data_IF_653168232650
#
_entry.id   IF_653168232650
#
_cell.length_a   1.000
_cell.length_b   1.000
_cell.length_c   1.000
_cell.angle_alpha   90.00
_cell.angle_beta   90.00
_cell.angle_gamma   90.00
#
_symmetry.space_group_name_H-M   'P 1'
#
loop_
_entity.id
_entity.type
_entity.pdbx_description
1 polymer ?
#
# COMPACT_ATOMS: atom_id res chain seq x y z
N UNK A 1 -18.42 98.04 -24.33
CA UNK A 1 -19.81 97.82 -23.65
C UNK A 1 -19.72 96.20 -22.84
N UNK A 2 -19.73 96.37 -21.43
CA UNK A 2 -19.82 95.63 -20.42
C UNK A 2 -18.81 94.36 -19.93
N UNK A 3 -18.40 94.90 -18.63
CA UNK A 3 -17.82 94.19 -17.36
C UNK A 3 -19.09 92.71 -17.20
N UNK A 4 -17.62 91.36 -17.23
CA UNK A 4 -18.14 90.42 -15.75
C UNK A 4 -17.11 90.08 -15.65
N UNK A 5 -16.74 90.41 -14.39
CA UNK A 5 -15.74 89.84 -13.33
C UNK A 5 -16.52 88.96 -12.25
N UNK A 6 -15.90 87.97 -11.75
CA UNK A 6 -16.02 87.31 -10.56
C UNK A 6 -16.41 85.83 -10.62
N UNK A 7 -16.15 84.84 -10.21
CA UNK A 7 -15.76 84.91 -9.17
C UNK A 7 -14.97 82.95 -8.90
N UNK A 8 -13.58 83.09 -8.67
CA UNK A 8 -12.76 81.90 -7.93
C UNK A 8 -13.49 80.31 -8.00
N UNK A 9 -12.25 79.55 -8.24
CA UNK A 9 -11.42 79.22 -6.91
C UNK A 9 -10.40 78.40 -7.44
N UNK A 10 -8.92 78.45 -6.48
CA UNK A 10 -8.00 78.27 -7.02
C UNK A 10 -7.75 77.00 -6.24
N UNK A 11 -6.51 76.15 -6.92
CA UNK A 11 -5.84 75.34 -6.58
C UNK A 11 -4.73 74.52 -7.51
N UNK A 12 -3.76 75.63 -7.55
CA UNK A 12 -1.97 74.85 -7.77
C UNK A 12 -2.35 73.17 -8.68
N UNK A 13 -1.74 73.13 -9.85
CA UNK A 13 -1.18 71.87 -10.43
C UNK A 13 -0.40 71.27 -9.61
N UNK A 14 -0.16 69.92 -9.40
CA UNK A 14 0.95 69.39 -9.35
C UNK A 14 1.01 68.51 -10.25
N UNK A 15 1.58 68.60 -11.37
CA UNK A 15 2.11 67.36 -12.66
C UNK A 15 2.85 66.51 -11.42
N UNK A 16 2.38 65.70 -10.81
CA UNK A 16 2.23 64.70 -10.56
C UNK A 16 2.73 63.45 -11.95
N UNK A 17 3.91 63.26 -12.66
CA UNK A 17 4.40 62.56 -13.52
C UNK A 17 4.36 61.39 -12.53
N UNK A 18 3.82 60.46 -11.98
CA UNK A 18 3.75 59.35 -12.09
C UNK A 18 4.08 58.42 -12.92
N UNK A 19 5.80 58.53 -12.86
CA UNK A 19 5.91 57.55 -13.85
C UNK A 19 5.75 55.93 -13.27
N UNK A 20 4.94 55.46 -14.01
CA UNK A 20 4.41 54.11 -14.18
C UNK A 20 5.65 53.56 -14.63
N UNK A 21 6.66 52.90 -13.74
CA UNK A 21 7.68 52.11 -13.62
C UNK A 21 6.97 50.70 -13.80
N UNK A 22 6.42 50.61 -15.59
CA UNK A 22 6.13 48.94 -15.81
C UNK A 22 7.10 48.66 -15.38
N UNK A 23 7.77 47.68 -14.47
CA UNK A 23 8.44 46.88 -14.03
C UNK A 23 7.68 45.22 -14.69
N UNK A 24 8.61 44.82 -15.67
CA UNK A 24 7.80 43.70 -16.50
C UNK A 24 7.90 42.96 -15.45
N UNK A 25 6.10 42.36 -15.06
CA UNK A 25 6.11 41.40 -14.47
C UNK A 25 6.46 39.94 -15.34
N UNK A 26 7.27 39.66 -14.76
CA UNK A 26 8.35 38.51 -15.59
C UNK A 26 7.00 37.52 -15.77
N UNK A 27 7.19 37.45 -17.18
CA UNK A 27 5.87 36.34 -16.94
C UNK A 27 6.20 34.93 -16.70
N UNK A 28 6.22 35.12 -15.21
CA UNK A 28 5.98 33.75 -14.43
C UNK A 28 5.29 32.55 -14.88
N UNK A 29 5.48 31.79 -15.65
CA UNK A 29 4.65 30.82 -15.73
C UNK A 29 4.20 29.79 -14.63
N UNK A 30 3.38 29.22 -14.37
CA UNK A 30 2.82 29.35 -12.99
C UNK A 30 2.09 27.68 -12.94
N UNK A 31 1.91 26.75 -11.86
CA UNK A 31 0.85 25.73 -12.18
C UNK A 31 -0.05 26.60 -10.46
N UNK A 32 -1.79 27.03 -10.59
CA UNK A 32 -2.32 27.38 -10.35
C UNK A 32 -3.60 26.08 -9.65
N UNK A 33 -3.82 25.99 -8.19
CA UNK A 33 -4.90 25.44 -7.91
C UNK A 33 -6.00 26.34 -7.68
N UNK A 34 -7.24 26.02 -8.31
CA UNK A 34 -8.04 26.68 -8.38
C UNK A 34 -9.09 26.60 -6.82
N UNK A 35 -9.86 27.01 -7.09
CA UNK A 35 -10.85 27.18 -5.48
C UNK A 35 -11.78 25.44 -5.47
N UNK A 36 -12.11 25.06 -6.77
CA UNK A 36 -12.75 24.09 -7.25
C UNK A 36 -11.94 22.70 -7.54
N UNK A 37 -10.75 22.87 -7.04
CA UNK A 37 -9.96 22.00 -7.10
C UNK A 37 -8.89 21.71 -8.09
N UNK A 38 -9.45 22.12 -9.18
CA UNK A 38 -8.55 22.12 -10.37
C UNK A 38 -7.66 22.60 -10.44
N UNK A 39 -6.76 22.36 -11.74
CA UNK A 39 -5.19 22.97 -11.67
C UNK A 39 -5.15 23.87 -12.93
N UNK A 40 -4.58 24.53 -12.98
CA UNK A 40 -4.74 25.99 -13.88
C UNK A 40 -2.80 25.61 -14.49
N UNK A 41 -2.57 26.51 -15.59
CA UNK A 41 -0.91 26.58 -16.02
C UNK A 41 -0.56 28.15 -16.36
N UNK A 42 -0.93 28.83 -15.86
CA UNK A 42 -0.82 30.95 -15.78
C UNK A 42 0.28 30.97 -16.99
N UNK A 43 0.09 31.65 -18.05
CA UNK A 43 1.36 31.96 -18.82
C UNK A 43 1.14 33.69 -18.71
N UNK A 44 1.02 34.45 -17.37
CA UNK A 44 1.14 36.00 -17.20
C UNK A 44 -0.22 36.43 -17.20
N UNK A 45 -1.15 36.78 -18.22
CA UNK A 45 -2.31 37.20 -18.37
C UNK A 45 -3.62 36.35 -18.49
N UNK A 46 -3.29 35.04 -19.05
CA UNK A 46 -3.85 34.04 -19.29
C UNK A 46 -3.44 32.46 -18.91
N UNK A 47 -4.50 31.41 -18.81
CA UNK A 47 -4.27 29.96 -19.04
C UNK A 47 -4.09 29.20 -19.90
N UNK A 48 -2.78 28.72 -20.04
CA UNK A 48 -2.61 27.22 -20.56
C UNK A 48 -4.34 26.74 -21.36
N UNK A 49 -4.02 26.63 -22.66
CA UNK A 49 -5.41 25.83 -23.26
C UNK A 49 -4.83 24.75 -24.33
N UNK A 50 -5.21 23.48 -24.30
CA UNK A 50 -5.16 22.63 -25.73
C UNK A 50 -3.61 21.67 -24.69
N UNK A 51 -2.82 20.95 -25.11
CA UNK A 51 -1.84 20.26 -25.25
C UNK A 51 -0.27 21.02 -24.83
N UNK A 52 0.11 21.50 -23.91
CA UNK A 52 1.29 21.71 -23.90
C UNK A 52 2.35 21.12 -22.87
N UNK A 53 3.68 21.09 -23.41
CA UNK A 53 4.63 20.69 -22.88
C UNK A 53 5.83 21.78 -21.58
N UNK A 54 5.36 20.53 -20.46
CA UNK A 54 5.50 21.86 -19.11
C UNK A 54 6.32 20.67 -18.19
N UNK A 55 7.61 21.25 -17.67
CA UNK A 55 8.69 20.52 -17.30
C UNK A 55 8.91 19.26 -17.56
N UNK A 56 8.86 18.67 -18.55
CA UNK A 56 9.34 17.22 -19.20
C UNK A 56 8.33 16.66 -19.34
N UNK A 57 6.96 16.94 -19.59
CA UNK A 57 5.68 15.88 -19.69
C UNK A 57 4.47 16.82 -20.40
N UNK A 58 4.03 16.02 -20.75
CA UNK A 58 2.64 16.88 -21.62
C UNK A 58 1.84 17.05 -20.84
N UNK A 59 0.57 18.09 -20.85
CA UNK A 59 -0.83 18.35 -19.97
C UNK A 59 -1.52 18.62 -21.23
N UNK A 60 -3.10 18.54 -20.63
CA UNK A 60 -4.04 18.96 -21.64
C UNK A 60 -4.73 19.82 -20.82
N UNK A 61 -5.69 21.12 -21.21
CA UNK A 61 -6.17 22.17 -20.92
C UNK A 61 -7.39 22.11 -21.56
N UNK A 62 -8.26 22.07 -20.74
CA UNK A 62 -9.93 22.43 -21.83
C UNK A 62 -9.65 23.87 -22.33
N UNK A 63 -11.01 24.43 -22.70
CA UNK A 63 -10.98 25.61 -23.30
C UNK A 63 -11.50 26.88 -22.37
N UNK A 64 -11.37 26.46 -20.75
CA UNK A 64 -11.23 26.94 -19.63
C UNK A 64 -10.22 27.11 -18.65
N UNK A 65 -8.66 26.64 -19.44
CA UNK A 65 -7.91 26.38 -19.19
C UNK A 65 -7.86 25.61 -17.63
N UNK A 66 -8.31 24.48 -17.73
CA UNK A 66 -8.94 23.32 -16.65
C UNK A 66 -7.98 21.94 -17.24
N UNK A 67 -6.87 21.94 -16.41
CA UNK A 67 -5.99 20.54 -16.38
C UNK A 67 -6.73 19.26 -16.57
N UNK A 68 -6.81 18.36 -17.74
CA UNK A 68 -7.46 17.09 -17.71
C UNK A 68 -6.75 16.17 -17.64
N UNK A 69 -7.26 15.47 -16.75
CA UNK A 69 -6.77 14.00 -16.01
C UNK A 69 -7.57 12.60 -16.53
N UNK A 70 -7.13 11.82 -16.98
CA UNK A 70 -7.86 10.41 -17.34
C UNK A 70 -7.97 10.05 -18.77
N UNK A 71 -8.82 9.94 -19.27
CA UNK A 71 -8.84 9.61 -20.92
C UNK A 71 -9.45 10.89 -21.75
N UNK A 72 -8.50 11.76 -22.59
CA UNK A 72 -8.71 12.57 -23.15
C UNK A 72 -8.90 12.34 -24.77
N UNK A 73 -9.99 12.74 -25.38
CA UNK A 73 -10.58 12.67 -26.39
C UNK A 73 -9.91 14.04 -26.90
N UNK A 74 -9.00 13.99 -28.22
CA UNK A 74 -8.83 14.83 -29.02
C UNK A 74 -8.01 14.53 -30.47
N UNK A 75 -9.63 14.95 -31.16
CA UNK A 75 -9.49 14.87 -32.49
C UNK A 75 -10.38 13.40 -32.58
N UNK A 76 -9.72 12.44 -33.61
CA UNK A 76 -9.78 11.35 -33.84
C UNK A 76 -9.43 9.98 -32.85
N UNK A 77 -8.47 10.94 -32.23
CA UNK A 77 -7.41 9.83 -31.58
C UNK A 77 -8.17 9.78 -29.76
N UNK A 78 -7.34 8.87 -28.78
CA UNK A 78 -7.99 8.97 -27.38
C UNK A 78 -6.06 9.08 -26.76
N UNK A 79 -6.20 9.53 -25.46
CA UNK A 79 -5.37 9.95 -25.03
C UNK A 79 -5.05 9.52 -23.18
N UNK A 80 -4.75 9.26 -22.64
CA UNK A 80 -4.75 9.03 -21.28
C UNK A 80 -3.16 10.19 -20.32
N UNK A 81 -4.21 10.98 -19.47
CA UNK A 81 -3.46 11.40 -18.27
C UNK A 81 -3.42 11.14 -17.03
N UNK A 82 -2.19 10.89 -16.10
CA UNK A 82 -2.67 10.14 -14.96
C UNK A 82 -2.95 11.37 -13.59
N UNK A 83 -3.48 10.84 -12.59
CA UNK A 83 -3.69 12.25 -11.65
C UNK A 83 -2.81 13.38 -11.19
N UNK A 84 -2.07 13.42 -11.58
CA UNK A 84 -0.63 14.47 -11.71
C UNK A 84 -1.12 15.26 -13.47
N UNK A 85 -2.15 15.02 -13.87
CA UNK A 85 -1.85 15.17 -15.30
C UNK A 85 -1.21 14.93 -16.54
N UNK A 86 -0.13 14.28 -16.14
CA UNK A 86 0.98 13.95 -17.13
C UNK A 86 0.59 12.78 -18.45
N UNK A 87 0.79 13.38 -19.67
CA UNK A 87 0.36 11.95 -20.77
C UNK A 87 1.23 10.85 -20.26
N UNK A 88 0.36 9.95 -20.52
CA UNK A 88 0.95 8.43 -20.65
C UNK A 88 1.18 8.29 -22.02
N UNK A 89 2.49 7.38 -22.26
CA UNK A 89 2.63 6.29 -23.24
C UNK A 89 3.39 5.26 -23.40
N UNK A 90 3.09 4.28 -24.01
CA UNK A 90 3.58 2.59 -24.19
C UNK A 90 2.66 2.22 -23.50
N UNK A 91 3.19 0.89 -22.77
CA UNK A 91 1.52 -0.02 -22.57
C UNK A 91 1.30 0.14 -21.10
N UNK A 92 -0.11 0.87 -21.07
CA UNK A 92 -0.34 0.97 -20.01
C UNK A 92 -1.65 0.11 -19.74
N UNK A 93 -1.66 -0.73 -18.25
CA UNK A 93 -3.05 -0.98 -17.96
C UNK A 93 -3.89 -0.33 -17.39
N UNK A 94 -5.16 0.04 -17.33
CA UNK A 94 -6.17 0.96 -17.56
C UNK A 94 -7.52 0.02 -16.87
N UNK A 95 -7.93 -0.19 -15.67
CA UNK A 95 -8.94 -0.66 -14.97
C UNK A 95 -9.07 -2.11 -15.24
N UNK A 96 -7.47 -3.24 -15.59
CA UNK A 96 -7.55 -4.32 -15.98
C UNK A 96 -7.34 -4.44 -16.87
N UNK A 97 -7.36 -3.70 -17.95
CA UNK A 97 -7.55 -3.71 -19.66
C UNK A 97 -5.80 -3.31 -20.07
N UNK A 98 -5.10 -3.48 -20.93
CA UNK A 98 -4.21 -3.49 -21.32
C UNK A 98 -4.32 -2.33 -22.69
N UNK A 99 -3.87 -1.28 -22.71
CA UNK A 99 -3.70 -0.64 -23.70
C UNK A 99 -2.40 0.18 -24.31
N UNK A 100 -2.33 0.45 -25.74
CA UNK A 100 -1.28 0.84 -26.00
C UNK A 100 -1.02 2.01 -26.81
N UNK A 101 0.10 3.09 -25.87
CA UNK A 101 -0.09 4.44 -26.12
C UNK A 101 1.27 5.02 -27.15
N UNK A 102 1.31 5.42 -28.39
CA UNK A 102 2.59 5.61 -28.78
C UNK A 102 2.92 6.57 -28.66
N UNK A 103 4.35 7.11 -29.07
CA UNK A 103 5.31 8.24 -28.11
C UNK A 103 4.82 9.25 -28.31
N UNK A 104 3.95 9.72 -29.33
CA UNK A 104 2.89 11.32 -29.43
C UNK A 104 1.96 10.68 -28.40
N UNK A 105 1.87 9.69 -26.94
CA UNK A 105 0.50 9.48 -26.66
C UNK A 105 -0.88 9.22 -27.47
N UNK A 106 -1.17 8.74 -29.03
CA UNK A 106 -1.85 8.21 -29.28
C UNK A 106 -2.29 6.60 -28.91
N UNK A 107 -3.55 6.37 -28.53
CA UNK A 107 -3.66 4.84 -28.16
C UNK A 107 -3.65 4.35 -29.52
N UNK A 108 -3.14 2.99 -29.51
CA UNK A 108 -3.56 2.60 -30.56
C UNK A 108 -4.39 1.51 -30.84
N UNK A 109 -5.35 1.29 -31.99
CA UNK A 109 -6.31 -0.23 -32.48
C UNK A 109 -5.43 -0.94 -33.69
N UNK A 110 -6.34 -2.17 -33.19
CA UNK A 110 -5.86 -3.26 -34.31
C UNK A 110 -4.60 -4.11 -33.87
N UNK A 111 -3.66 -4.08 -35.11
CA UNK A 111 -2.40 -5.24 -34.83
C UNK A 111 -1.55 -3.98 -34.56
N UNK A 112 -0.24 -4.21 -34.20
CA UNK A 112 1.16 -3.90 -33.43
C UNK A 112 1.96 -4.91 -33.35
N UNK A 113 3.22 -4.69 -33.12
CA UNK A 113 4.25 -5.73 -33.12
C UNK A 113 5.11 -5.24 -31.87
N UNK A 114 4.71 -5.63 -30.63
CA UNK A 114 5.78 -5.47 -29.62
C UNK A 114 6.65 -6.95 -29.32
N UNK A 115 7.71 -6.43 -28.90
CA UNK A 115 8.72 -7.28 -28.46
C UNK A 115 9.12 -8.59 -29.29
N UNK A 116 8.43 -8.21 -30.55
CA UNK A 116 8.74 -9.49 -31.83
C UNK A 116 7.53 -10.47 -31.99
N UNK A 117 6.24 -9.85 -31.37
CA UNK A 117 5.61 -10.53 -31.18
C UNK A 117 4.29 -9.93 -31.88
N UNK A 118 2.87 -10.30 -32.45
CA UNK A 118 1.72 -9.63 -32.66
C UNK A 118 1.20 -9.71 -31.70
N UNK A 119 0.24 -8.31 -31.38
CA UNK A 119 -0.06 -7.97 -30.41
C UNK A 119 -1.67 -7.49 -31.48
N UNK A 120 -2.85 -7.55 -30.87
CA UNK A 120 -3.90 -7.45 -31.48
C UNK A 120 -5.00 -6.22 -30.34
N UNK A 121 -5.34 -4.95 -30.35
CA UNK A 121 -6.41 -4.13 -30.29
C UNK A 121 -7.56 -3.63 -30.65
N UNK A 122 -8.53 -4.63 -30.02
CA UNK A 122 -10.16 -3.99 -30.13
C UNK A 122 -10.27 -2.55 -30.25
N UNK A 123 -11.30 -2.16 -31.48
CA UNK A 123 -11.97 -0.85 -31.47
C UNK A 123 -11.70 0.02 -29.84
N UNK A 124 -11.63 -0.86 -28.48
CA UNK A 124 -11.33 0.31 -27.61
C UNK A 124 -10.21 0.66 -27.21
N UNK A 125 -9.07 -0.26 -28.02
CA UNK A 125 -7.99 -0.15 -27.80
C UNK A 125 -7.58 -1.14 -26.35
N UNK A 126 -8.56 -2.01 -26.15
CA UNK A 126 -8.22 -3.20 -25.66
C UNK A 126 -7.57 -4.15 -26.13
N UNK A 127 -6.47 -4.91 -25.41
CA UNK A 127 -5.41 -6.23 -26.23
C UNK A 127 -6.01 -7.17 -25.64
N UNK A 128 -6.85 -7.98 -27.20
CA UNK A 128 -7.28 -9.35 -27.31
C UNK A 128 -6.92 -10.83 -27.31
N UNK A 129 -5.32 -10.33 -27.42
CA UNK A 129 -4.51 -11.97 -27.09
C UNK A 129 -4.53 -12.62 -26.00
N UNK A 130 -3.80 -13.55 -26.60
CA UNK A 130 -3.70 -14.48 -25.40
C UNK A 130 -2.22 -14.90 -24.73
N UNK A 131 -1.22 -13.70 -25.59
CA UNK A 131 0.10 -14.17 -25.02
C UNK A 131 -0.07 -13.12 -23.80
N UNK A 132 0.79 -13.14 -22.67
CA UNK A 132 1.20 -12.62 -21.40
C UNK A 132 2.07 -11.00 -21.79
N UNK A 133 1.12 -10.16 -22.19
CA UNK A 133 2.38 -8.68 -22.33
C UNK A 133 2.19 -7.83 -21.01
N UNK A 134 3.12 -7.50 -20.86
CA UNK A 134 3.99 -7.01 -19.44
C UNK A 134 3.68 -5.49 -19.75
N UNK A 135 2.58 -4.58 -18.53
CA UNK A 135 2.68 -3.61 -18.91
C UNK A 135 3.96 -2.66 -18.32
N UNK A 136 4.08 -1.25 -18.44
CA UNK A 136 4.98 -0.52 -18.08
C UNK A 136 4.52 0.66 -16.79
N UNK A 137 3.30 0.31 -16.87
CA UNK A 137 2.02 0.71 -15.96
C UNK A 137 0.98 0.55 -15.80
N UNK A 138 0.44 0.78 -14.70
CA UNK A 138 -1.28 0.60 -14.53
C UNK A 138 -1.63 1.95 -13.75
N UNK A 139 -2.96 2.00 -13.80
CA UNK A 139 -4.03 2.75 -13.48
C UNK A 139 -5.59 2.27 -13.25
N UNK A 140 -5.86 2.18 -11.86
CA UNK A 140 -7.23 2.00 -11.59
C UNK A 140 -7.77 2.82 -12.39
N UNK A 141 -9.52 2.50 -11.89
CA UNK A 141 -10.78 3.18 -12.15
C UNK A 141 -10.69 5.01 -11.82
N UNK A 142 -9.91 4.89 -10.90
CA UNK A 142 -9.84 6.39 -10.00
C UNK A 142 -8.24 7.03 -10.60
N UNK A 143 -8.00 6.50 -11.51
CA UNK A 143 -6.28 7.27 -12.24
C UNK A 143 -5.30 7.28 -11.33
N UNK A 144 -6.00 6.38 -10.08
CA UNK A 144 -4.32 6.46 -8.54
C UNK A 144 -3.36 4.80 -9.64
N UNK A 145 -1.97 5.37 -9.74
CA UNK A 145 -1.06 4.56 -10.36
C UNK A 145 -1.35 3.24 -9.24
N UNK A 146 -1.20 2.14 -10.40
CA UNK A 146 -1.09 0.75 -9.33
C UNK A 146 0.46 -0.26 -10.04
N UNK A 147 0.60 -1.19 -9.47
CA UNK A 147 1.69 -2.19 -9.97
C UNK A 147 1.70 -2.15 -11.85
N UNK A 148 2.95 -2.63 -12.26
CA UNK A 148 1.92 -3.38 -13.53
C UNK A 148 3.12 -4.52 -13.09
N UNK A 149 2.48 -5.75 -13.64
CA UNK A 149 3.59 -7.05 -13.55
C UNK A 149 4.73 -7.14 -14.03
N UNK A 150 5.69 -6.85 -13.96
CA UNK A 150 7.35 -6.87 -14.47
C UNK A 150 7.48 -8.21 -14.47
N UNK A 151 7.93 -8.51 -15.52
CA UNK A 151 9.07 -10.07 -15.76
C UNK A 151 9.99 -9.12 -16.46
N UNK A 152 11.57 -9.46 -16.36
CA UNK A 152 12.50 -8.87 -16.71
C UNK A 152 12.58 -8.58 -18.15
N UNK A 153 12.95 -7.14 -18.75
CA UNK A 153 12.71 -7.12 -20.10
C UNK A 153 14.32 -6.88 -20.00
N UNK A 154 14.93 -7.08 -21.81
CA UNK A 154 15.97 -7.06 -22.75
C UNK A 154 15.63 -7.07 -24.17
N UNK A 155 16.02 -5.87 -24.66
CA UNK A 155 15.45 -5.65 -25.91
C UNK A 155 16.82 -5.36 -26.67
N UNK A 156 16.45 -6.07 -27.91
CA UNK A 156 17.84 -6.35 -29.36
C UNK A 156 17.26 -5.49 -30.40
N UNK A 157 18.27 -5.72 -31.32
CA UNK A 157 19.02 -4.43 -31.59
C UNK A 157 18.20 -3.80 -33.35
N UNK A 158 16.83 -3.82 -33.19
CA UNK A 158 16.17 -2.64 -34.43
C UNK A 158 15.41 -1.79 -33.91
N UNK A 159 15.12 -1.50 -32.67
CA UNK A 159 13.86 -0.37 -31.95
C UNK A 159 15.02 0.48 -31.55
N UNK A 160 14.11 2.05 -32.32
CA UNK A 160 14.55 3.22 -31.59
C UNK A 160 13.62 4.00 -30.50
N UNK A 161 13.41 3.23 -29.70
CA UNK A 161 13.29 4.51 -28.36
C UNK A 161 14.13 4.28 -27.17
N UNK A 162 14.90 5.46 -26.90
CA UNK A 162 15.30 5.99 -25.48
C UNK A 162 17.01 5.84 -25.22
N UNK A 163 17.54 6.70 -25.19
CA UNK A 163 18.24 6.45 -24.29
C UNK A 163 18.50 7.85 -23.40
N UNK A 164 18.53 7.58 -22.36
CA UNK A 164 18.66 8.85 -20.98
C UNK A 164 17.84 8.48 -20.25
N UNK A 165 17.78 7.79 -19.03
CA UNK A 165 16.97 7.57 -17.71
C UNK A 165 18.30 8.16 -16.76
N UNK A 166 18.36 8.91 -15.91
CA UNK A 166 17.06 9.32 -14.67
C UNK A 166 17.07 10.42 -13.91
N UNK A 167 15.63 10.43 -13.05
CA UNK A 167 15.34 10.94 -11.92
C UNK A 167 14.36 11.75 -11.14
N UNK A 168 13.30 11.38 -11.13
CA UNK A 168 12.44 11.15 -9.74
C UNK A 168 11.25 10.21 -9.61
N UNK A 169 11.45 8.94 -9.56
CA UNK A 169 10.50 7.56 -9.42
C UNK A 169 9.48 8.04 -7.61
N UNK A 170 8.18 7.53 -8.02
CA UNK A 170 7.82 7.24 -6.80
C UNK A 170 7.06 6.16 -6.82
N UNK A 171 7.18 4.88 -6.48
CA UNK A 171 6.93 3.34 -6.37
C UNK A 171 5.37 3.35 -5.43
N UNK A 172 4.36 2.55 -5.86
CA UNK A 172 3.03 2.22 -4.87
C UNK A 172 3.18 0.75 -4.90
N UNK A 173 3.31 0.46 -3.82
CA UNK A 173 3.59 -1.21 -3.03
C UNK A 173 2.12 -1.97 -3.76
N UNK A 174 2.12 -3.01 -3.94
CA UNK A 174 0.52 -3.77 -4.34
C UNK A 174 -0.02 -3.68 -2.77
N UNK A 175 -1.13 -3.70 -2.58
CA UNK A 175 -2.12 -3.96 -1.71
C UNK A 175 -3.03 -4.86 -1.19
N UNK A 176 -2.20 -5.60 0.05
CA UNK A 176 -3.41 -6.69 0.80
C UNK A 176 -4.15 -6.39 1.49
N UNK A 177 -5.58 -7.01 1.54
CA UNK A 177 -6.43 -6.70 2.60
C UNK A 177 -6.55 -8.02 3.87
N UNK A 178 -6.30 -7.35 4.66
CA UNK A 178 -6.56 -8.28 6.45
C UNK A 178 -8.20 -7.87 6.65
N UNK A 179 -8.87 -9.04 6.94
CA UNK A 179 -10.03 -9.23 7.88
C UNK A 179 -9.44 -9.03 9.24
N UNK A 180 -10.58 -8.67 10.14
CA UNK A 180 -10.45 -9.42 11.40
C UNK A 180 -11.45 -9.72 11.84
N UNK A 181 -12.19 -10.63 11.87
CA UNK A 181 -13.36 -11.23 12.46
C UNK A 181 -13.19 -11.75 14.08
N UNK A 182 -14.35 -11.76 14.39
CA UNK A 182 -14.36 -12.38 15.81
C UNK A 182 -15.31 -13.42 15.60
N UNK A 183 -15.08 -14.68 15.49
CA UNK A 183 -15.64 -16.04 15.27
C UNK A 183 -16.83 -15.99 16.02
N UNK A 184 -16.75 -15.86 17.51
CA UNK A 184 -17.88 -15.97 18.24
C UNK A 184 -18.95 -14.73 18.65
N UNK A 185 -19.23 -13.69 17.29
CA UNK A 185 -20.38 -13.01 17.30
C UNK A 185 -21.30 -13.81 17.80
N UNK A 186 -22.28 -12.61 18.53
CA UNK A 186 -23.73 -13.62 18.36
C UNK A 186 -24.38 -13.34 17.29
N UNK A 187 -23.72 -12.38 15.99
CA UNK A 187 -24.48 -12.32 15.22
C UNK A 187 -23.62 -12.22 13.42
N UNK A 188 -24.15 -12.70 12.69
CA UNK A 188 -23.29 -12.94 11.16
C UNK A 188 -22.64 -11.44 10.90
N UNK A 189 -23.40 -9.68 11.62
CA UNK A 189 -22.81 -8.79 10.79
C UNK A 189 -22.00 -8.14 11.86
N UNK A 190 -22.00 -8.95 13.13
CA UNK A 190 -20.87 -8.58 14.41
C UNK A 190 -19.49 -9.03 14.20
N UNK A 191 -19.98 -10.38 13.25
CA UNK A 191 -18.59 -11.46 12.94
C UNK A 191 -17.13 -10.07 12.45
N UNK A 192 -17.11 -9.14 11.66
CA UNK A 192 -16.74 -8.27 11.35
C UNK A 192 -16.05 -7.23 11.86
N UNK A 193 -15.01 -7.16 12.65
CA UNK A 193 -14.21 -6.12 13.67
C UNK A 193 -13.67 -5.37 12.72
N UNK A 194 -13.01 -5.65 11.53
CA UNK A 194 -12.37 -4.74 11.35
C UNK A 194 -11.70 -5.15 9.83
N UNK A 195 -11.60 -4.32 9.09
CA UNK A 195 -10.62 -4.47 7.71
C UNK A 195 -9.54 -3.25 7.53
N UNK A 196 -8.42 -3.51 7.21
CA UNK A 196 -7.32 -2.74 6.64
C UNK A 196 -6.48 -3.56 5.60
N UNK A 197 -6.21 -2.06 4.36
CA UNK A 197 -5.55 -2.55 3.54
C UNK A 197 -3.84 -2.36 3.73
N UNK A 198 -2.86 -2.72 3.40
CA UNK A 198 -1.19 -2.84 3.59
C UNK A 198 -0.42 -2.96 2.23
N UNK A 199 0.27 -2.04 2.42
CA UNK A 199 1.46 -2.14 1.00
C UNK A 199 2.35 -3.49 0.91
N UNK A 200 2.55 -4.33 -0.30
CA UNK A 200 3.47 -5.26 -0.40
C UNK A 200 4.98 -4.77 0.73
N UNK A 201 4.96 -5.79 0.62
CA UNK A 201 6.51 -5.60 1.58
C UNK A 201 6.76 -4.50 2.82
N UNK A 202 5.09 -4.24 3.32
CA UNK A 202 5.14 -2.94 4.35
C UNK A 202 4.69 -4.47 5.24
N UNK A 203 5.49 -3.81 6.63
CA UNK A 203 4.54 -4.27 7.98
C UNK A 203 3.34 -3.53 8.77
N UNK A 204 3.28 -4.84 9.56
CA UNK A 204 1.87 -3.94 9.74
C UNK A 204 1.51 -4.33 10.96
N UNK A 205 0.79 -3.36 12.33
CA UNK A 205 0.49 -3.68 13.60
C UNK A 205 -0.83 -3.73 13.40
N UNK A 206 -1.21 -5.18 14.22
CA UNK A 206 -2.74 -5.47 14.24
C UNK A 206 -3.12 -4.97 15.32
N UNK A 207 -4.60 -5.24 15.06
CA UNK A 207 -5.99 -4.21 15.55
C UNK A 207 -5.51 -5.10 17.49
N UNK A 208 -6.11 -4.27 17.85
CA UNK A 208 -6.50 -4.83 19.08
C UNK A 208 -7.75 -4.70 19.80
N UNK A 209 -8.88 -5.76 19.64
CA UNK A 209 -10.09 -5.97 19.79
C UNK A 209 -10.70 -5.60 21.48
N UNK A 210 -11.60 -5.40 21.84
CA UNK A 210 -12.28 -5.62 23.37
C UNK A 210 -13.08 -6.23 23.19
N UNK A 211 -13.58 -7.33 23.92
CA UNK A 211 -14.72 -8.16 24.36
C UNK A 211 -15.09 -8.17 25.69
N UNK A 212 -16.55 -7.26 25.97
CA UNK A 212 -16.88 -7.64 27.11
C UNK A 212 -16.75 -9.01 27.85
N UNK A 213 -16.43 -8.89 29.42
CA UNK A 213 -16.13 -10.15 29.86
C UNK A 213 -15.15 -11.44 29.59
N UNK A 214 -14.25 -10.75 28.30
CA UNK A 214 -13.26 -11.52 27.74
C UNK A 214 -12.01 -11.06 27.94
N UNK A 215 -10.46 -11.61 27.57
CA UNK A 215 -9.27 -11.14 27.16
C UNK A 215 -8.69 -11.60 25.66
N UNK A 216 -8.37 -10.63 25.10
CA UNK A 216 -7.73 -10.65 23.63
C UNK A 216 -6.55 -11.80 23.94
N UNK A 217 -6.22 -12.97 23.27
CA UNK A 217 -5.30 -13.64 23.29
C UNK A 217 -4.34 -13.77 22.55
N UNK A 218 -4.76 -14.10 20.92
CA UNK A 218 -4.29 -13.51 19.99
C UNK A 218 -5.07 -13.80 18.90
N UNK A 219 -4.33 -13.05 17.65
CA UNK A 219 -5.29 -13.00 16.40
C UNK A 219 -4.70 -14.65 15.45
N UNK A 220 -5.85 -15.48 15.23
CA UNK A 220 -5.45 -16.58 13.99
C UNK A 220 -5.96 -16.47 12.77
N UNK A 221 -4.88 -17.00 11.73
CA UNK A 221 -5.48 -17.28 10.87
C UNK A 221 -6.55 -18.25 10.72
N UNK A 222 -7.07 -19.18 11.56
CA UNK A 222 -7.99 -20.07 12.03
C UNK A 222 -9.39 -19.75 12.53
N UNK A 223 -10.30 -19.71 12.65
CA UNK A 223 -11.65 -19.31 13.77
C UNK A 223 -11.06 -20.33 14.96
N UNK A 224 -10.81 -22.02 14.60
CA UNK A 224 -10.83 -22.63 15.67
C UNK A 224 -9.25 -22.55 16.25
N UNK A 225 -8.72 -21.50 16.00
CA UNK A 225 -7.37 -21.22 16.68
C UNK A 225 -6.07 -22.36 16.25
N UNK A 226 -6.23 -23.23 14.96
CA UNK A 226 -5.69 -24.42 14.97
C UNK A 226 -4.67 -23.84 13.89
N UNK A 227 -4.62 -22.90 13.14
CA UNK A 227 -3.96 -21.79 12.51
C UNK A 227 -3.16 -21.38 12.81
N UNK A 228 -2.13 -20.42 11.76
CA UNK A 228 -0.97 -19.24 12.81
C UNK A 228 -1.78 -18.48 13.55
N UNK A 229 -0.59 -18.11 15.06
CA UNK A 229 -1.40 -17.16 15.57
C UNK A 229 -0.32 -15.92 15.66
N UNK A 230 -1.02 -14.86 15.89
CA UNK A 230 0.06 -13.67 15.75
C UNK A 230 -0.78 -12.62 17.55
N UNK A 231 0.32 -12.02 18.47
CA UNK A 231 -0.13 -11.13 18.94
C UNK A 231 -0.57 -9.94 18.54
N UNK A 232 -1.06 -8.76 18.99
CA UNK A 232 -1.00 -7.48 19.04
C UNK A 232 0.06 -6.77 18.65
N UNK A 233 1.64 -7.16 19.29
CA UNK A 233 2.74 -7.03 19.60
C UNK A 233 3.38 -6.88 18.30
N UNK A 234 2.59 -7.85 17.10
CA UNK A 234 3.18 -8.34 16.20
C UNK A 234 3.47 -7.48 14.65
N UNK A 235 4.46 -7.33 14.16
CA UNK A 235 4.55 -6.82 12.95
C UNK A 235 5.02 -7.98 11.79
N UNK A 236 3.81 -8.05 11.31
CA UNK A 236 3.27 -9.08 10.01
C UNK A 236 3.67 -8.37 8.50
N UNK A 237 4.20 -9.34 7.96
CA UNK A 237 4.89 -9.31 6.34
C UNK A 237 3.10 -10.16 5.61
N UNK A 238 2.71 -8.77 5.04
CA UNK A 238 1.52 -9.66 4.26
C UNK A 238 1.60 -9.55 2.90
N UNK A 239 1.34 -10.76 2.65
CA UNK A 239 1.96 -10.90 1.37
C UNK A 239 0.64 -11.76 0.28
N UNK A 240 -0.20 -11.23 0.81
CA UNK A 240 -1.68 -12.07 0.26
C UNK A 240 -2.74 -11.45 1.11
N UNK A 241 -4.24 -11.23 0.60
CA UNK A 241 -5.17 -11.16 1.24
C UNK A 241 -5.26 -12.00 2.52
N UNK A 242 -6.03 -11.64 3.42
CA UNK A 242 -6.03 -12.59 4.67
C UNK A 242 -6.75 -12.34 5.52
N UNK A 243 -7.85 -13.49 6.46
CA UNK A 243 -8.66 -13.23 7.44
C UNK A 243 -7.89 -13.44 8.89
N UNK A 244 -7.70 -12.82 9.72
CA UNK A 244 -7.24 -13.46 10.93
C UNK A 244 -8.90 -13.09 12.07
N UNK A 245 -8.65 -14.24 13.06
CA UNK A 245 -10.10 -14.39 14.06
C UNK A 245 -9.16 -14.31 15.24
N UNK A 246 -10.15 -13.57 15.98
CA UNK A 246 -9.46 -12.99 17.48
C UNK A 246 -10.00 -14.17 18.18
N UNK A 247 -9.23 -14.52 19.20
CA UNK A 247 -9.42 -16.03 20.21
C UNK A 247 -9.31 -15.24 21.55
N UNK A 248 -10.27 -15.54 22.27
CA UNK A 248 -10.95 -15.21 23.52
C UNK A 248 -10.65 -16.38 25.24
N UNK A 249 -10.17 -15.12 25.97
CA UNK A 249 -10.28 -16.06 27.04
C UNK A 249 -10.99 -15.78 28.08
N UNK A 250 -12.25 -15.97 28.12
CA UNK A 250 -13.30 -15.61 29.30
C UNK A 250 -12.27 -14.82 30.68
N UNK A 251 -12.87 -13.81 30.94
CA UNK A 251 -12.39 -13.14 32.55
C UNK A 251 -12.98 -13.85 33.68
N UNK A 252 -12.47 -15.13 34.02
CA UNK A 252 -13.04 -15.55 35.48
C UNK A 252 -12.98 -14.45 36.26
N UNK A 253 -14.54 -13.81 36.72
CA UNK A 253 -14.66 -13.08 37.69
C UNK A 253 -14.11 -13.71 39.00
N UNK A 254 -13.64 -13.91 39.47
CA UNK A 254 -13.01 -14.00 41.13
C UNK A 254 -14.02 -13.63 42.00
N UNK A 255 -15.18 -13.76 41.81
CA UNK A 255 -16.39 -13.60 43.02
C UNK A 255 -16.17 -14.48 44.32
N UNK A 256 -15.01 -14.18 45.11
CA UNK A 256 -14.85 -14.53 45.99
C UNK A 256 -16.38 -14.39 47.26
N UNK A 257 -17.00 -15.31 47.31
CA UNK A 257 -17.90 -15.85 48.16
C UNK A 257 -18.06 -17.23 48.12
N UNK A 258 -17.07 -17.56 49.49
CA UNK A 258 -16.82 -18.52 50.43
C UNK A 258 -17.90 -19.83 50.22
N UNK A 259 -17.29 -20.90 49.39
CA UNK A 259 -17.20 -22.29 49.75
C UNK A 259 -16.87 -23.56 49.21
N UNK A 260 -15.92 -24.14 49.18
CA UNK A 260 -15.25 -25.44 48.57
C UNK A 260 -14.16 -25.38 47.96
N UNK A 261 -13.19 -25.64 48.13
CA UNK A 261 -12.07 -26.17 47.07
C UNK A 261 -11.85 -24.76 46.09
N UNK A 262 -11.10 -23.94 46.54
CA UNK A 262 -10.31 -22.67 45.60
C UNK A 262 -8.57 -23.49 45.32
N UNK A 263 -9.13 -24.51 44.21
CA UNK A 263 -7.77 -24.40 43.22
C UNK A 263 -7.39 -23.02 42.85
N UNK A 264 -6.69 -22.27 43.65
CA UNK A 264 -5.80 -21.45 43.03
C UNK A 264 -4.74 -21.66 41.52
N UNK A 265 -5.41 -21.11 40.83
CA UNK A 265 -4.33 -21.68 39.24
C UNK A 265 -3.61 -20.66 39.21
N UNK A 266 -2.23 -21.55 39.71
CA UNK A 266 -1.19 -20.33 39.03
C UNK A 266 -0.92 -20.32 37.83
N UNK A 267 -0.90 -19.38 37.27
CA UNK A 267 -0.96 -18.97 36.10
C UNK A 267 0.74 -18.98 35.25
N UNK A 268 0.79 -19.18 34.12
CA UNK A 268 2.17 -18.49 33.17
C UNK A 268 2.37 -17.52 33.71
N UNK A 269 3.73 -16.90 33.75
CA UNK A 269 3.99 -15.56 34.13
C UNK A 269 5.38 -15.40 32.75
N UNK A 270 6.08 -16.33 32.05
CA UNK A 270 7.07 -15.90 31.29
C UNK A 270 7.33 -17.63 30.51
N UNK A 271 8.10 -17.32 29.50
CA UNK A 271 8.22 -18.60 28.64
C UNK A 271 9.57 -18.39 27.80
N UNK A 272 10.53 -18.77 28.03
CA UNK A 272 11.97 -19.17 27.64
C UNK A 272 11.93 -20.00 26.36
N UNK A 273 12.53 -19.37 25.13
CA UNK A 273 12.09 -20.48 24.57
C UNK A 273 13.90 -20.60 23.24
N UNK A 274 14.06 -21.59 23.23
CA UNK A 274 15.84 -21.55 22.79
C UNK A 274 15.53 -23.10 21.46
N UNK A 275 16.19 -23.00 20.71
CA UNK A 275 16.50 -23.97 19.91
C UNK A 275 17.44 -25.09 20.39
N UNK A 276 17.37 -26.06 20.26
CA UNK A 276 17.98 -27.68 21.16
C UNK A 276 20.08 -27.50 20.68
N UNK A 277 20.40 -27.33 22.20
CA UNK A 277 21.91 -27.00 22.26
C UNK A 277 22.16 -25.31 22.17
N UNK A 278 21.34 -24.78 21.73
CA UNK A 278 21.44 -23.14 22.40
C UNK A 278 21.52 -22.89 20.40
N UNK A 279 21.28 -23.62 19.54
CA UNK A 279 21.50 -23.44 18.07
C UNK A 279 20.16 -22.48 17.84
N UNK A 280 20.58 -21.24 16.52
CA UNK A 280 20.08 -20.73 16.22
C UNK A 280 20.06 -20.31 14.64
N UNK A 281 20.54 -21.17 14.12
CA UNK A 281 20.52 -21.75 12.62
C UNK A 281 20.41 -22.70 12.32
N UNK A 282 19.48 -23.15 11.08
CA UNK A 282 19.58 -24.17 10.47
C UNK A 282 19.59 -23.62 8.65
N UNK A 283 19.96 -24.84 7.50
CA UNK A 283 20.04 -24.49 6.27
C UNK A 283 18.66 -25.00 5.93
N UNK A 284 18.16 -24.37 4.94
CA UNK A 284 16.78 -24.81 3.87
C UNK A 284 16.98 -26.34 3.98
N UNK A 285 16.05 -26.94 4.09
CA UNK A 285 15.94 -28.63 4.13
C UNK A 285 16.06 -28.83 5.74
N UNK A 286 16.61 -28.29 6.42
CA UNK A 286 17.10 -29.10 7.47
C UNK A 286 15.96 -28.65 8.50
N UNK A 287 16.25 -29.84 10.13
CA UNK A 287 14.94 -29.20 10.83
C UNK A 287 15.99 -28.76 12.38
N UNK A 288 15.47 -28.07 13.38
CA UNK A 288 15.38 -28.11 14.42
C UNK A 288 14.47 -28.18 15.14
N UNK A 289 14.88 -29.00 16.67
CA UNK A 289 14.13 -29.31 17.58
C UNK A 289 13.89 -27.73 18.74
N UNK A 290 12.87 -27.10 18.68
CA UNK A 290 12.84 -26.25 19.79
C UNK A 290 12.24 -26.32 20.95
N UNK A 291 12.51 -26.28 22.35
CA UNK A 291 12.41 -26.48 23.13
C UNK A 291 12.14 -24.59 24.33
N UNK A 292 11.40 -25.07 25.28
CA UNK A 292 10.77 -23.73 25.93
C UNK A 292 10.84 -24.15 27.60
N UNK A 293 11.34 -23.23 28.51
CA UNK A 293 10.94 -23.24 29.88
C UNK A 293 9.79 -22.56 30.30
N UNK A 294 8.67 -23.13 30.57
CA UNK A 294 7.70 -22.36 31.59
C UNK A 294 8.15 -22.03 32.88
N UNK A 295 7.46 -20.47 33.24
CA UNK A 295 7.90 -20.09 34.58
C UNK A 295 6.42 -19.60 35.09
N UNK A 296 6.43 -19.25 36.31
CA UNK A 296 6.87 -20.16 37.18
C UNK A 296 6.37 -22.12 37.08
N UNK A 297 7.49 -22.83 37.24
CA UNK A 297 7.47 -24.41 36.99
C UNK A 297 6.57 -24.90 37.85
N UNK A 298 5.69 -24.22 38.74
CA UNK A 298 4.29 -25.10 39.48
C UNK A 298 3.10 -24.54 38.48
N UNK A 299 3.08 -24.04 37.56
CA UNK A 299 1.74 -22.88 37.03
C UNK A 299 1.21 -24.43 36.36
N UNK A 300 -0.02 -24.20 36.47
CA UNK A 300 -0.85 -25.75 36.76
C UNK A 300 -1.79 -26.35 35.39
N UNK A 301 -1.03 -25.19 34.31
CA UNK A 301 -0.84 -25.71 32.94
C UNK A 301 0.41 -25.34 32.38
N UNK A 302 1.46 -26.45 32.29
CA UNK A 302 2.84 -25.85 31.36
C UNK A 302 2.50 -26.47 30.05
N UNK A 303 1.37 -26.98 29.02
CA UNK A 303 1.42 -26.83 27.47
C UNK A 303 1.70 -25.63 26.76
N UNK A 304 2.33 -25.78 25.66
CA UNK A 304 3.02 -24.36 24.84
C UNK A 304 2.15 -24.71 23.46
N UNK A 305 1.93 -23.97 22.53
CA UNK A 305 1.50 -23.82 21.40
C UNK A 305 2.47 -22.80 20.45
N UNK A 306 2.97 -23.94 19.55
CA UNK A 306 3.90 -23.45 18.62
C UNK A 306 3.46 -22.92 17.09
N UNK A 307 4.14 -22.01 17.26
CA UNK A 307 3.63 -21.06 15.84
C UNK A 307 4.96 -20.44 15.21
N UNK A 308 4.94 -19.93 13.69
CA UNK A 308 6.05 -19.18 13.56
C UNK A 308 5.53 -17.74 13.17
N UNK A 309 6.59 -16.72 12.95
CA UNK A 309 6.56 -15.58 11.97
C UNK A 309 7.48 -15.43 11.36
N UNK A 310 6.73 -15.31 9.64
CA UNK A 310 8.53 -15.05 8.63
C UNK A 310 8.68 -13.75 8.96
N UNK A 311 10.00 -13.72 8.90
CA UNK A 311 10.43 -12.54 8.97
C UNK A 311 11.72 -12.23 7.47
N UNK A 312 11.36 -12.96 6.37
CA UNK A 312 12.36 -13.10 5.05
C UNK A 312 12.45 -14.53 5.08
N UNK A 313 12.08 -15.30 5.98
CA UNK A 313 12.35 -16.69 5.53
C UNK A 313 11.21 -17.17 5.87
N UNK A 314 11.24 -19.25 5.46
CA UNK A 314 10.26 -19.48 5.13
C UNK A 314 10.22 -20.79 6.31
N UNK A 315 9.32 -21.65 7.04
CA UNK A 315 9.52 -22.40 7.65
C UNK A 315 8.44 -23.18 8.03
N UNK A 316 8.42 -24.58 8.32
CA UNK A 316 7.13 -25.00 9.14
C UNK A 316 7.50 -25.82 11.03
N UNK A 317 6.77 -25.19 11.71
CA UNK A 317 6.70 -26.05 12.67
C UNK A 317 5.72 -26.75 13.35
N UNK A 318 6.37 -28.28 14.12
CA UNK A 318 4.91 -29.33 14.37
C UNK A 318 4.47 -28.94 15.86
N UNK A 319 3.25 -29.25 16.35
CA UNK A 319 3.12 -29.51 17.45
C UNK A 319 3.96 -29.84 18.74
N UNK A 320 4.50 -30.58 18.32
CA UNK A 320 6.01 -30.96 19.58
C UNK A 320 7.27 -29.62 19.26
N UNK A 321 7.30 -28.67 18.19
CA UNK A 321 8.18 -27.65 18.56
C UNK A 321 9.58 -27.96 17.53
N UNK A 322 9.48 -29.19 16.54
CA UNK A 322 9.91 -29.25 15.21
C UNK A 322 10.20 -28.59 14.30
N UNK A 323 10.92 -27.18 14.23
CA UNK A 323 10.80 -26.27 13.05
C UNK A 323 11.61 -27.50 11.93
N UNK A 324 11.26 -26.82 10.70
CA UNK A 324 11.64 -27.03 9.36
C UNK A 324 11.81 -26.06 8.09
N UNK A 325 13.21 -25.60 7.92
CA UNK A 325 13.41 -24.65 6.95
C UNK A 325 12.89 -24.98 5.24
N UNK A 326 12.33 -23.79 4.92
CA UNK A 326 11.73 -24.27 3.46
C UNK A 326 11.86 -22.86 2.65
N UNK A 327 12.55 -21.78 2.97
CA UNK A 327 13.16 -21.07 2.51
C UNK A 327 13.79 -20.30 3.49
N UNK A 328 15.36 -19.76 2.72
CA UNK A 328 16.37 -18.76 3.03
C UNK A 328 15.57 -17.52 3.93
N UNK A 329 15.94 -17.16 4.61
CA UNK A 329 15.93 -15.97 5.47
C UNK A 329 15.54 -16.33 7.41
N UNK A 330 15.20 -14.93 7.83
CA UNK A 330 14.92 -15.35 9.26
C UNK A 330 13.38 -15.78 9.98
N UNK A 331 13.16 -16.26 10.35
CA UNK A 331 11.62 -16.64 11.06
C UNK A 331 12.23 -16.59 12.99
N UNK A 332 10.55 -16.16 13.46
CA UNK A 332 10.85 -15.87 14.80
C UNK A 332 9.94 -17.03 14.96
N UNK A 333 10.44 -18.36 16.47
CA UNK A 333 9.67 -19.32 17.34
C UNK A 333 9.14 -18.61 17.69
N UNK A 334 7.60 -19.54 18.13
CA UNK A 334 7.27 -18.98 19.45
C UNK A 334 5.93 -20.17 20.16
N UNK A 335 6.24 -19.72 21.47
CA UNK A 335 5.84 -20.59 21.76
C UNK A 335 4.44 -19.44 23.09
N UNK A 336 3.29 -19.98 22.86
CA UNK A 336 2.36 -19.50 23.76
C UNK A 336 1.81 -19.83 25.11
N UNK A 337 1.77 -20.06 26.18
CA UNK A 337 1.17 -20.06 27.18
C UNK A 337 -0.42 -20.92 26.60
N UNK A 338 -1.05 -22.08 26.74
CA UNK A 338 -2.59 -22.90 26.55
C UNK A 338 -3.22 -22.35 27.78
N UNK A 339 -2.58 -21.83 28.73
CA UNK A 339 -3.71 -21.53 30.33
C UNK A 339 -4.37 -20.22 30.25
N UNK A 340 -4.40 -19.50 28.83
CA UNK A 340 -4.83 -18.42 28.72
C UNK A 340 -4.19 -17.19 29.52
N UNK A 341 -3.10 -17.14 30.22
CA UNK A 341 -2.41 -16.28 30.35
C UNK A 341 -2.08 -15.40 29.82
N UNK A 342 -1.53 -15.76 28.46
CA UNK A 342 -1.06 -14.69 27.04
C UNK A 342 0.15 -14.48 27.43
N UNK A 343 1.10 -15.46 28.07
CA UNK A 343 2.22 -15.29 27.52
C UNK A 343 2.89 -16.33 26.38
N UNK A 344 3.31 -15.12 26.19
CA UNK A 344 4.55 -15.90 24.97
C UNK A 344 5.88 -15.59 25.11
N UNK A 345 6.49 -16.54 24.99
CA UNK A 345 7.62 -16.76 24.40
C UNK A 345 8.18 -16.86 23.23
N UNK A 346 9.89 -16.09 22.81
CA UNK A 346 9.76 -15.97 21.38
C UNK A 346 11.39 -16.43 21.09
N UNK A 347 12.02 -16.88 20.11
CA UNK A 347 13.33 -16.51 19.41
C UNK A 347 13.23 -17.00 18.32
N UNK A 348 14.64 -15.75 17.86
CA UNK A 348 14.62 -15.93 16.16
C UNK A 348 15.55 -16.95 15.73
N UNK A 349 15.29 -17.82 14.81
CA UNK A 349 16.44 -18.75 14.20
C UNK A 349 16.50 -18.32 12.68
N UNK A 350 17.74 -18.69 12.17
CA UNK A 350 18.07 -17.90 10.77
C UNK A 350 18.06 -19.09 9.71
N UNK A 351 17.53 -19.24 8.99
CA UNK A 351 17.18 -20.15 7.92
C UNK A 351 18.51 -20.03 6.67
N UNK A 352 19.82 -20.71 6.33
CA UNK A 352 20.31 -20.28 5.50
C UNK A 352 20.47 -20.90 3.91
N UNK A 353 20.99 -20.79 2.95
CA UNK A 353 20.68 -20.58 1.33
C UNK A 353 21.64 -21.71 1.52
N UNK A 354 20.90 -23.10 0.83
CA UNK A 354 21.74 -24.33 0.31
C UNK A 354 23.29 -24.31 0.02
#
# INVERSE_FOLDING_TARGET
>A
MKHKILKKLIASSLVSLALVTLVPVGASAAWISGSDGAWYYSMGYSFATGWKYINGSWYYFDSMGKMQTGWIPYGDNWYYADLSGAMQTGLIQIEGKIHLFSSSGEMQKGSSMINGQLCNFDDNGVYIGSYPITPIKAFDYYGNSTMPYASNQLITSNSTMSKDIPSDGLYHPKQYTIKFKDPDADNEDDELLKTKTVDENSQMYLYIPTKSGYTFVEWNTKSNGNGTGYLDSDRIYVTQDMTLYAQWEENTNSNNNNNGNNTDTVKVTSIAVSGASGLKSIAVGGSLQMTCIVSPGDATTQSVKWSILSEGGSATISTTGKLTGTGAGKVIVKAAATDGSGVVGTTEITISAS
#
